data_IF_347687135955
#
_entry.id   IF_347687135955
#
_cell.length_a   1.000
_cell.length_b   1.000
_cell.length_c   1.000
_cell.angle_alpha   90.00
_cell.angle_beta   90.00
_cell.angle_gamma   90.00
#
_symmetry.space_group_name_H-M   'P 1'
#
loop_
_entity.id
_entity.type
_entity.pdbx_description
1 polymer ?
#
# COMPACT_ATOMS: atom_id res chain seq x y z
N UNK A 1 42.63 50.98 -11.35
CA UNK A 1 43.55 49.42 -11.30
C UNK A 1 42.38 47.99 -11.09
N UNK A 2 42.65 47.51 -12.03
CA UNK A 2 42.19 46.15 -12.27
C UNK A 2 42.77 45.37 -11.94
N UNK A 3 41.59 44.40 -10.50
CA UNK A 3 42.24 43.61 -9.70
C UNK A 3 42.68 42.71 -10.37
N UNK A 4 43.46 41.52 -10.40
CA UNK A 4 43.66 40.39 -10.67
C UNK A 4 42.26 39.49 -10.77
N UNK A 5 42.75 38.41 -11.71
CA UNK A 5 41.16 37.39 -12.12
C UNK A 5 41.53 36.45 -11.11
N UNK A 6 41.67 36.19 -9.67
CA UNK A 6 41.41 35.58 -9.21
C UNK A 6 40.51 33.87 -9.72
N UNK A 7 41.57 32.92 -10.52
CA UNK A 7 40.92 31.76 -11.55
C UNK A 7 40.55 30.88 -10.63
N UNK A 8 39.58 31.68 -10.10
CA UNK A 8 38.69 30.14 -8.77
C UNK A 8 38.66 28.96 -9.50
N UNK A 9 39.13 27.74 -8.98
CA UNK A 9 38.82 26.39 -9.46
C UNK A 9 37.47 25.60 -9.30
N UNK A 10 37.13 25.55 -10.21
CA UNK A 10 35.70 25.25 -9.74
C UNK A 10 35.75 23.81 -10.13
N UNK A 11 35.81 22.91 -8.64
CA UNK A 11 35.36 21.77 -8.30
C UNK A 11 33.76 21.31 -8.56
N UNK A 12 33.53 20.68 -9.82
CA UNK A 12 32.40 20.43 -10.47
C UNK A 12 32.01 19.58 -10.00
N UNK A 13 30.74 19.09 -9.44
CA UNK A 13 29.13 18.01 -9.42
C UNK A 13 28.97 18.12 -10.31
N UNK A 14 28.65 17.09 -11.54
CA UNK A 14 27.64 16.69 -12.63
C UNK A 14 26.27 16.03 -11.71
N UNK A 15 25.36 15.92 -11.83
CA UNK A 15 23.77 15.98 -11.03
C UNK A 15 22.96 15.70 -12.27
N UNK A 16 22.60 14.46 -12.38
CA UNK A 16 22.16 13.89 -13.08
C UNK A 16 20.30 13.11 -12.70
N UNK A 17 19.25 13.51 -13.14
CA UNK A 17 18.03 12.49 -12.61
C UNK A 17 17.02 12.40 -13.26
N UNK A 18 16.79 11.00 -13.69
CA UNK A 18 15.63 10.43 -14.25
C UNK A 18 14.35 10.13 -13.42
N UNK A 19 13.31 10.34 -13.93
CA UNK A 19 12.22 9.78 -12.79
C UNK A 19 10.94 8.81 -13.62
N UNK A 20 10.74 7.82 -13.05
CA UNK A 20 9.19 7.06 -13.94
C UNK A 20 8.54 7.88 -14.59
N UNK A 21 8.23 9.01 -14.31
CA UNK A 21 7.10 9.97 -14.92
C UNK A 21 7.69 10.30 -15.93
N UNK A 22 9.07 10.47 -16.55
CA UNK A 22 9.73 11.59 -16.82
C UNK A 22 10.25 10.61 -18.22
N UNK A 23 9.92 9.05 -18.54
CA UNK A 23 9.94 8.07 -19.79
C UNK A 23 9.14 8.31 -20.45
N UNK A 24 7.56 8.43 -19.68
CA UNK A 24 6.33 8.36 -20.52
C UNK A 24 5.78 9.94 -21.85
N UNK A 25 6.83 10.44 -20.97
CA UNK A 25 6.98 11.70 -21.96
C UNK A 25 8.23 11.82 -22.85
N UNK A 26 7.50 11.40 -24.32
CA UNK A 26 8.21 11.31 -25.44
C UNK A 26 9.92 12.18 -24.99
N UNK A 27 10.00 12.93 -24.57
CA UNK A 27 11.01 13.99 -24.97
C UNK A 27 12.21 13.85 -23.57
N UNK A 28 11.74 12.60 -22.62
CA UNK A 28 13.00 12.02 -21.68
C UNK A 28 14.25 11.85 -22.18
N UNK A 29 15.59 12.26 -21.85
CA UNK A 29 16.83 12.40 -22.26
C UNK A 29 16.95 11.63 -20.72
N UNK A 30 18.07 10.07 -21.40
CA UNK A 30 18.24 9.19 -20.91
C UNK A 30 19.45 9.98 -19.67
N UNK A 31 19.86 8.94 -19.03
CA UNK A 31 20.98 9.43 -17.96
C UNK A 31 21.84 9.56 -18.56
N UNK A 32 22.50 9.00 -19.54
CA UNK A 32 23.57 8.80 -20.71
C UNK A 32 23.62 9.75 -21.89
N UNK A 33 22.29 10.52 -22.16
CA UNK A 33 22.49 12.13 -22.92
C UNK A 33 22.80 13.28 -21.67
N UNK A 34 22.06 12.80 -20.99
CA UNK A 34 22.53 13.99 -19.68
C UNK A 34 23.71 13.73 -19.55
N UNK A 35 24.51 12.94 -19.12
CA UNK A 35 25.88 12.70 -19.12
C UNK A 35 26.89 13.39 -20.32
N UNK A 36 26.61 12.89 -21.02
CA UNK A 36 27.28 13.27 -22.45
C UNK A 36 27.36 15.14 -22.47
N UNK A 37 25.66 15.49 -22.20
CA UNK A 37 25.55 17.00 -22.16
C UNK A 37 26.50 17.29 -21.33
N UNK A 38 26.79 17.22 -20.11
CA UNK A 38 26.87 17.73 -19.06
C UNK A 38 28.62 17.50 -18.70
N UNK A 39 29.57 16.44 -19.58
CA UNK A 39 30.45 16.58 -19.85
C UNK A 39 31.21 17.33 -21.01
N UNK A 40 30.42 17.64 -22.10
CA UNK A 40 30.60 18.27 -22.81
C UNK A 40 30.51 20.02 -22.57
N UNK A 41 29.76 20.47 -21.93
CA UNK A 41 29.64 21.40 -21.31
C UNK A 41 30.90 21.54 -19.87
N UNK A 42 31.37 21.03 -18.95
CA UNK A 42 32.44 21.36 -18.54
C UNK A 42 33.47 21.47 -19.00
N UNK A 43 33.89 20.77 -20.25
CA UNK A 43 35.09 20.71 -21.13
C UNK A 43 34.96 21.93 -21.62
N UNK A 44 33.97 21.91 -22.11
CA UNK A 44 34.12 23.60 -23.27
C UNK A 44 34.26 25.09 -21.99
N UNK A 45 33.55 24.95 -20.65
CA UNK A 45 33.92 25.62 -19.48
C UNK A 45 35.29 25.63 -19.27
N UNK A 46 35.99 24.66 -19.45
CA UNK A 46 36.83 24.05 -18.61
C UNK A 46 36.94 24.03 -17.19
N UNK A 47 35.65 23.30 -16.75
CA UNK A 47 35.01 23.37 -15.55
C UNK A 47 36.34 22.09 -14.95
N UNK A 48 36.75 21.83 -13.65
CA UNK A 48 37.14 20.84 -12.87
C UNK A 48 35.82 19.56 -12.50
N UNK A 49 35.76 18.65 -12.91
CA UNK A 49 34.68 17.42 -12.94
C UNK A 49 35.31 16.84 -11.63
N UNK A 50 34.80 16.60 -10.07
CA UNK A 50 35.33 16.51 -9.25
C UNK A 50 34.37 14.86 -9.08
N UNK A 51 33.10 14.72 -9.32
CA UNK A 51 32.23 13.96 -9.09
C UNK A 51 31.20 13.75 -9.80
N UNK A 52 30.14 12.82 -10.43
CA UNK A 52 28.84 12.11 -10.99
C UNK A 52 28.37 12.04 -9.88
N UNK A 53 26.68 12.45 -9.84
CA UNK A 53 25.94 12.50 -8.85
C UNK A 53 24.05 11.67 -9.77
N UNK A 54 24.01 10.51 -9.56
CA UNK A 54 22.79 10.23 -10.46
C UNK A 54 22.07 9.57 -9.46
N UNK A 55 20.70 10.10 -9.48
CA UNK A 55 19.72 9.79 -9.05
C UNK A 55 18.57 8.91 -9.80
N UNK A 56 18.34 7.86 -10.06
CA UNK A 56 17.46 6.82 -11.41
C UNK A 56 16.48 6.66 -10.52
N UNK A 57 15.09 7.00 -11.28
CA UNK A 57 14.11 6.09 -10.50
C UNK A 57 13.43 7.21 -9.47
N UNK A 58 14.22 8.34 -9.06
CA UNK A 58 13.55 9.19 -8.51
C UNK A 58 12.95 10.56 -8.40
N UNK A 59 12.41 11.19 -7.97
CA UNK A 59 10.86 12.56 -8.21
C UNK A 59 11.79 13.30 -8.01
N UNK A 60 11.67 14.53 -8.73
CA UNK A 60 11.86 15.71 -8.61
C UNK A 60 11.23 16.73 -7.20
N UNK A 61 10.26 16.01 -6.75
CA UNK A 61 9.35 16.64 -6.16
C UNK A 61 10.08 16.42 -4.17
N UNK A 62 11.34 16.14 -4.36
CA UNK A 62 10.95 16.04 -2.87
C UNK A 62 12.80 16.08 -3.23
N UNK A 63 13.83 16.68 -1.94
CA UNK A 63 15.41 16.60 -2.20
C UNK A 63 16.09 15.25 -1.55
N UNK A 64 14.83 13.97 -0.54
CA UNK A 64 15.47 13.35 0.09
C UNK A 64 16.37 12.23 -0.99
N UNK A 65 17.29 12.65 -1.92
CA UNK A 65 17.29 12.01 -2.93
C UNK A 65 19.24 11.05 -2.49
N UNK A 66 19.44 10.26 -2.54
CA UNK A 66 20.70 9.45 -2.12
C UNK A 66 21.51 10.10 -2.52
N UNK A 67 21.95 10.61 -4.03
CA UNK A 67 23.26 10.90 -4.80
C UNK A 67 22.95 12.32 -4.55
N UNK A 68 21.58 13.21 -4.05
CA UNK A 68 21.73 14.80 -3.93
C UNK A 68 22.36 15.30 -2.51
N UNK A 69 21.80 14.17 -1.95
CA UNK A 69 22.49 14.28 -0.50
C UNK A 69 23.56 14.15 -0.23
N UNK A 70 24.52 13.13 -0.93
CA UNK A 70 25.78 12.76 -1.00
C UNK A 70 26.49 14.24 -1.97
N UNK A 71 25.75 14.44 -2.67
CA UNK A 71 26.56 15.40 -3.48
C UNK A 71 26.58 16.88 -2.69
N UNK A 72 25.61 17.13 -1.44
CA UNK A 72 24.91 18.10 -0.62
C UNK A 72 26.53 18.28 0.70
N UNK A 73 26.47 17.11 1.16
CA UNK A 73 27.87 16.47 2.17
C UNK A 73 29.23 16.90 1.39
N UNK A 74 29.33 16.52 0.19
CA UNK A 74 30.71 16.90 -0.51
C UNK A 74 30.63 18.80 -0.47
N UNK A 75 29.51 19.25 -0.68
CA UNK A 75 29.19 20.77 -0.93
C UNK A 75 29.74 21.19 0.80
N UNK A 76 28.96 20.52 1.56
CA UNK A 76 29.81 21.01 2.83
C UNK A 76 30.82 20.79 3.37
N UNK A 77 31.38 19.41 2.86
CA UNK A 77 32.95 19.22 3.16
C UNK A 77 33.70 20.33 2.06
N UNK A 78 33.23 21.53 1.36
CA UNK A 78 34.29 22.05 0.89
C UNK A 78 34.84 21.21 -0.40
N UNK A 79 34.10 19.97 -0.65
CA UNK A 79 34.79 19.27 -1.91
C UNK A 79 34.65 19.83 -3.38
N UNK A 80 32.92 20.13 -3.54
CA UNK A 80 32.92 20.76 -4.58
C UNK A 80 32.02 22.52 -4.25
N UNK A 81 32.20 23.18 -5.30
CA UNK A 81 32.21 24.38 -5.43
C UNK A 81 30.91 25.19 -6.43
N UNK A 82 30.93 24.01 -7.18
CA UNK A 82 30.23 24.27 -8.63
C UNK A 82 29.09 23.07 -9.09
N UNK A 83 27.75 23.25 -9.09
CA UNK A 83 27.07 22.01 -9.22
C UNK A 83 26.09 22.70 -10.70
N UNK A 84 26.18 21.23 -11.81
CA UNK A 84 26.09 21.32 -13.11
C UNK A 84 24.34 20.50 -12.97
N UNK A 85 23.97 21.12 -13.63
CA UNK A 85 22.25 20.17 -14.14
C UNK A 85 22.08 20.18 -15.89
N UNK A 86 21.53 19.75 -16.21
CA UNK A 86 21.24 19.81 -17.70
C UNK A 86 19.86 20.89 -17.73
N UNK A 87 18.89 20.68 -16.87
CA UNK A 87 17.89 21.35 -16.31
C UNK A 87 17.23 21.93 -14.98
N UNK A 88 16.59 23.05 -14.48
CA UNK A 88 16.46 23.33 -13.36
C UNK A 88 15.34 22.23 -12.55
N UNK A 89 14.58 21.31 -13.69
CA UNK A 89 13.98 20.65 -13.05
C UNK A 89 14.42 18.94 -13.07
N UNK A 90 15.81 19.02 -13.57
CA UNK A 90 16.61 17.43 -13.30
C UNK A 90 17.39 18.28 -11.62
N UNK A 91 17.69 19.66 -11.13
CA UNK A 91 17.55 19.78 -9.54
C UNK A 91 16.51 19.58 -8.57
N UNK A 92 15.53 20.52 -9.30
CA UNK A 92 14.22 19.90 -8.58
C UNK A 92 13.15 20.28 -9.26
N UNK A 93 12.05 20.18 -8.51
CA UNK A 93 10.86 20.59 -8.79
C UNK A 93 9.73 21.01 -7.67
N UNK A 94 10.53 21.15 -6.88
CA UNK A 94 9.75 22.07 -5.35
C UNK A 94 10.57 23.34 -5.48
N UNK A 95 9.61 24.24 -5.38
CA UNK A 95 9.96 25.65 -5.69
C UNK A 95 10.91 25.91 -4.28
N UNK A 96 9.71 26.28 -3.35
CA UNK A 96 10.64 26.43 -2.15
C UNK A 96 11.82 25.88 -1.81
N UNK A 97 12.13 24.94 -1.60
CA UNK A 97 13.70 23.76 -1.49
C UNK A 97 14.25 24.41 -2.60
N UNK A 98 13.96 24.50 -3.90
CA UNK A 98 14.97 25.08 -4.49
C UNK A 98 15.26 26.58 -4.47
N UNK A 99 14.62 27.79 -4.21
CA UNK A 99 14.72 29.03 -3.52
C UNK A 99 16.20 28.68 -2.37
N UNK A 100 15.78 27.65 -1.56
CA UNK A 100 16.72 27.88 -0.51
C UNK A 100 17.44 27.27 -0.77
N UNK A 101 18.01 26.21 -1.90
CA UNK A 101 19.53 26.13 -2.39
C UNK A 101 20.19 27.17 -2.95
N UNK A 102 19.22 27.40 -4.10
CA UNK A 102 19.45 28.74 -5.12
C UNK A 102 20.05 30.04 -4.30
N UNK A 103 19.45 30.65 -3.58
CA UNK A 103 19.15 31.89 -3.07
C UNK A 103 20.01 32.22 -1.73
N UNK A 104 20.25 30.87 -0.87
CA UNK A 104 20.55 30.86 0.34
C UNK A 104 21.37 29.82 0.39
N UNK A 105 21.41 28.72 0.26
CA UNK A 105 22.68 27.81 0.64
C UNK A 105 23.94 27.77 -0.12
N UNK A 106 24.09 28.18 -1.36
CA UNK A 106 24.81 28.05 -2.51
C UNK A 106 25.43 29.45 -2.29
N UNK A 107 24.71 30.61 -2.21
CA UNK A 107 25.12 31.74 -1.75
C UNK A 107 26.10 31.85 -0.74
N UNK A 108 25.57 31.21 0.35
CA UNK A 108 26.37 31.36 1.38
C UNK A 108 27.99 30.23 1.40
N UNK A 109 27.39 29.08 0.91
CA UNK A 109 28.61 28.37 0.37
C UNK A 109 30.09 28.67 -0.88
N UNK A 110 29.56 29.80 -0.86
CA UNK A 110 30.29 29.89 -2.64
C UNK A 110 30.31 28.89 -3.53
N UNK A 111 28.88 28.60 -3.53
CA UNK A 111 28.96 27.33 -4.37
C UNK A 111 28.23 27.85 -5.62
N UNK A 112 28.42 27.45 -6.80
CA UNK A 112 28.21 28.28 -8.45
C UNK A 112 26.93 27.41 -8.78
N UNK A 113 26.29 27.78 -9.55
CA UNK A 113 25.42 26.28 -10.11
C UNK A 113 25.04 26.86 -11.34
N UNK A 114 24.79 26.09 -11.95
CA UNK A 114 24.07 26.22 -13.43
C UNK A 114 23.44 25.16 -14.37
N UNK A 115 22.52 25.77 -15.04
CA UNK A 115 21.51 24.54 -15.67
C UNK A 115 21.60 25.03 -17.45
N UNK A 116 21.86 23.98 -17.69
CA UNK A 116 22.98 24.53 -19.53
C UNK A 116 21.53 24.14 -20.33
N UNK A 117 20.21 23.81 -20.30
CA UNK A 117 19.43 23.80 -20.89
C UNK A 117 18.97 25.49 -20.93
N UNK A 118 18.21 25.93 -20.00
CA UNK A 118 18.16 27.38 -19.63
C UNK A 118 19.38 28.54 -19.24
N UNK A 119 20.34 27.85 -19.77
CA UNK A 119 21.64 29.13 -19.68
C UNK A 119 21.76 30.04 -18.55
N UNK A 120 20.96 29.21 -17.76
CA UNK A 120 21.08 30.25 -15.79
C UNK A 120 22.37 29.67 -15.14
N UNK A 121 22.82 30.57 -14.75
CA UNK A 121 23.97 30.44 -14.08
C UNK A 121 24.51 31.64 -12.87
N UNK A 122 24.33 31.12 -11.75
CA UNK A 122 24.61 32.16 -10.39
C UNK A 122 25.45 33.15 -10.43
N UNK A 123 26.30 33.07 -11.07
CA UNK A 123 27.68 33.28 -10.97
C UNK A 123 27.53 34.91 -11.97
N UNK A 124 26.69 34.88 -13.08
CA UNK A 124 26.56 35.60 -14.29
C UNK A 124 25.18 36.36 -13.42
N UNK A 125 24.83 35.81 -12.26
CA UNK A 125 23.16 36.36 -11.95
C UNK A 125 21.91 35.51 -12.51
N UNK A 126 20.88 34.77 -11.51
CA UNK A 126 20.01 34.02 -11.96
C UNK A 126 18.79 35.23 -12.55
N UNK A 127 18.58 34.48 -13.94
CA UNK A 127 17.06 35.11 -14.35
C UNK A 127 16.37 35.39 -13.86
N UNK A 128 15.52 36.70 -13.85
CA UNK A 128 14.57 36.87 -13.10
C UNK A 128 12.97 35.80 -13.41
N UNK A 129 13.29 35.08 -14.13
CA UNK A 129 12.37 34.17 -14.87
C UNK A 129 12.14 32.90 -13.69
N UNK A 130 13.82 32.31 -13.23
CA UNK A 130 14.15 30.92 -12.37
C UNK A 130 12.54 31.47 -11.46
N UNK A 131 12.07 31.81 -10.89
CA UNK A 131 11.19 31.62 -9.72
C UNK A 131 10.11 31.15 -10.23
N UNK A 132 9.68 31.95 -11.52
CA UNK A 132 8.09 31.54 -12.44
C UNK A 132 8.36 30.20 -13.27
N UNK A 133 9.90 29.39 -13.36
CA UNK A 133 9.86 28.83 -14.38
C UNK A 133 9.79 27.37 -12.67
N UNK A 134 10.12 27.65 -11.73
CA UNK A 134 9.78 27.05 -10.97
C UNK A 134 8.76 26.79 -9.97
N UNK A 135 8.08 27.70 -10.17
CA UNK A 135 6.71 27.80 -9.63
C UNK A 135 5.81 26.63 -10.86
N UNK A 136 5.88 27.23 -12.23
CA UNK A 136 5.36 26.16 -13.28
C UNK A 136 5.59 24.84 -13.36
N UNK A 137 6.86 24.40 -12.86
CA UNK A 137 6.99 23.09 -12.49
C UNK A 137 6.25 22.41 -11.65
N UNK A 138 5.96 23.33 -10.62
CA UNK A 138 5.12 22.83 -9.77
C UNK A 138 3.58 22.35 -9.81
N UNK A 139 3.14 23.51 -10.67
CA UNK A 139 1.94 23.68 -11.53
C UNK A 139 1.43 22.40 -11.83
N UNK A 140 2.86 22.16 -12.91
CA UNK A 140 2.81 20.92 -13.87
C UNK A 140 2.22 19.99 -13.20
N UNK A 141 3.56 19.72 -12.22
CA UNK A 141 3.02 18.09 -11.23
C UNK A 141 2.20 17.86 -10.80
N UNK A 142 1.82 19.54 -10.08
CA UNK A 142 0.20 19.29 -9.72
C UNK A 142 -0.98 19.27 -10.54
N UNK A 143 -0.83 19.44 -11.38
CA UNK A 143 -1.70 19.50 -12.56
C UNK A 143 -1.97 18.27 -13.25
N UNK A 144 -0.99 17.46 -13.53
CA UNK A 144 -0.89 16.10 -13.63
C UNK A 144 -0.93 15.11 -12.54
N UNK A 145 -1.28 15.27 -11.64
CA UNK A 145 -1.48 14.61 -10.49
C UNK A 145 -2.88 14.62 -10.03
N UNK A 146 -3.54 15.79 -10.76
CA UNK A 146 -5.05 15.98 -11.09
C UNK A 146 -5.92 15.39 -11.95
N UNK A 147 -5.29 15.49 -12.77
CA UNK A 147 -5.59 14.51 -14.37
C UNK A 147 -5.77 13.40 -14.19
N UNK A 148 -4.60 12.53 -13.68
CA UNK A 148 -4.75 11.03 -13.18
C UNK A 148 -5.67 10.88 -12.36
N UNK A 149 -6.14 11.76 -11.23
CA UNK A 149 -6.76 11.35 -10.39
C UNK A 149 -7.79 11.58 -10.93
N UNK A 150 -8.27 12.32 -11.75
CA UNK A 150 -9.84 12.52 -12.53
C UNK A 150 -10.11 11.06 -13.13
N UNK A 151 -9.03 10.97 -13.81
CA UNK A 151 -8.84 9.60 -15.15
C UNK A 151 -9.03 8.12 -14.36
N UNK A 152 -8.87 8.06 -12.93
CA UNK A 152 -9.32 6.90 -11.97
C UNK A 152 -10.40 6.95 -11.45
N UNK A 153 -11.22 8.21 -11.13
CA UNK A 153 -12.07 8.42 -10.98
C UNK A 153 -13.29 8.05 -11.81
N UNK A 154 -12.87 8.11 -13.22
CA UNK A 154 -13.67 8.36 -14.86
C UNK A 154 -13.69 6.06 -14.48
N UNK A 155 -12.90 6.14 -14.70
CA UNK A 155 -12.62 4.19 -14.80
C UNK A 155 -13.17 3.60 -13.49
N UNK A 156 -12.55 3.87 -12.87
CA UNK A 156 -13.54 3.59 -10.97
C UNK A 156 -15.34 3.68 -11.31
N UNK A 157 -15.85 4.84 -11.75
CA UNK A 157 -17.14 4.70 -11.66
C UNK A 157 -17.97 3.96 -12.89
N UNK A 158 -16.62 3.56 -13.85
CA UNK A 158 -17.12 2.32 -14.77
C UNK A 158 -17.06 1.11 -14.50
N UNK A 159 -16.53 0.65 -13.02
CA UNK A 159 -16.12 -0.65 -12.70
C UNK A 159 -14.96 -1.25 -13.13
N UNK A 160 -14.07 -0.56 -13.57
CA UNK A 160 -12.67 -1.07 -14.15
C UNK A 160 -11.91 -0.94 -13.07
N UNK A 161 -11.08 -2.09 -12.79
CA UNK A 161 -9.87 -2.78 -11.71
C UNK A 161 -8.74 -2.11 -12.30
N UNK A 162 -7.89 -1.16 -11.54
CA UNK A 162 -6.88 -0.78 -12.15
C UNK A 162 -6.23 -0.83 -10.80
N UNK A 163 -5.56 -2.26 -11.28
CA UNK A 163 -4.26 -2.78 -10.39
C UNK A 163 -3.31 -3.65 -11.65
N UNK A 164 -2.24 -3.70 -10.86
CA UNK A 164 -1.00 -3.94 -11.61
C UNK A 164 -0.90 -5.89 -11.36
N UNK A 165 -2.07 -6.28 -10.74
CA UNK A 165 -2.29 -7.97 -10.28
C UNK A 165 -3.59 -8.15 -10.62
N UNK A 166 -3.67 -9.52 -10.97
CA UNK A 166 -5.64 -9.53 -10.51
C UNK A 166 -5.25 -10.23 -8.90
N UNK A 167 -6.87 -10.14 -8.22
CA UNK A 167 -6.77 -10.76 -7.49
C UNK A 167 -6.83 -12.58 -7.42
N UNK A 168 -6.56 -13.16 -6.29
CA UNK A 168 -6.20 -14.84 -5.93
C UNK A 168 -7.94 -15.23 -7.07
N UNK A 169 -8.03 -16.41 -8.01
CA UNK A 169 -8.84 -16.64 -8.41
C UNK A 169 -9.65 -15.75 -9.53
N UNK A 170 -8.58 -14.93 -9.77
CA UNK A 170 -9.43 -13.97 -11.30
C UNK A 170 -7.92 -13.89 -11.86
N UNK A 171 -8.24 -13.41 -12.99
CA UNK A 171 -7.16 -13.47 -14.25
C UNK A 171 -7.29 -12.39 -14.95
N UNK A 172 -6.59 -11.32 -15.88
CA UNK A 172 -7.01 -10.04 -16.41
C UNK A 172 -7.97 -10.80 -17.68
N UNK A 173 -8.35 -10.04 -17.96
CA UNK A 173 -9.02 -10.26 -19.45
C UNK A 173 -7.80 -10.09 -20.72
N UNK A 174 -7.84 -10.90 -21.39
CA UNK A 174 -6.51 -11.14 -22.67
C UNK A 174 -6.85 -9.60 -23.60
N UNK A 175 -7.95 -9.42 -23.72
CA UNK A 175 -8.64 -8.05 -25.29
C UNK A 175 -9.09 -7.41 -24.07
N UNK A 176 -9.76 -7.60 -23.43
CA UNK A 176 -10.37 -6.46 -22.83
C UNK A 176 -9.73 -5.68 -21.38
N UNK A 177 -9.10 -4.31 -21.76
CA UNK A 177 -8.56 -4.02 -20.41
C UNK A 177 -9.01 -3.60 -19.00
N UNK A 178 -8.51 -3.76 -17.79
CA UNK A 178 -9.09 -3.65 -16.62
C UNK A 178 -10.24 -4.44 -16.34
N UNK A 179 -10.50 -5.67 -17.24
CA UNK A 179 -11.44 -6.30 -16.95
C UNK A 179 -10.92 -7.95 -16.04
N UNK A 180 -12.08 -8.13 -15.08
CA UNK A 180 -11.22 -10.02 -15.24
C UNK A 180 -12.22 -10.66 -15.21
N UNK A 181 -11.99 -11.54 -15.51
CA UNK A 181 -12.27 -13.22 -15.20
C UNK A 181 -12.06 -14.22 -14.33
N UNK A 182 -12.77 -15.55 -14.31
CA UNK A 182 -12.31 -16.27 -13.58
C UNK A 182 -11.09 -16.94 -13.78
N UNK A 183 -10.27 -17.35 -12.88
CA UNK A 183 -9.00 -18.29 -13.21
C UNK A 183 -9.21 -19.54 -12.50
N UNK A 184 -9.65 -20.43 -13.58
CA UNK A 184 -9.64 -21.89 -13.76
C UNK A 184 -9.03 -22.87 -12.93
N UNK A 185 -7.50 -22.11 -12.66
CA UNK A 185 -6.59 -22.80 -11.83
C UNK A 185 -6.58 -22.55 -10.58
N UNK A 186 -6.87 -21.22 -10.22
CA UNK A 186 -6.98 -20.77 -8.95
C UNK A 186 -7.79 -20.53 -8.27
N UNK A 187 -9.29 -20.90 -8.87
CA UNK A 187 -10.49 -20.54 -7.90
C UNK A 187 -10.69 -21.16 -7.16
N UNK A 188 -10.36 -22.48 -7.27
CA UNK A 188 -10.76 -23.42 -6.12
C UNK A 188 -9.79 -23.08 -4.84
N UNK A 189 -8.78 -22.64 -4.80
CA UNK A 189 -8.21 -21.91 -3.58
C UNK A 189 -8.94 -21.00 -2.78
N UNK A 190 -9.64 -19.84 -3.62
CA UNK A 190 -10.95 -19.43 -3.32
C UNK A 190 -12.06 -19.65 -2.35
N UNK A 191 -12.54 -20.97 -2.91
CA UNK A 191 -13.84 -21.64 -2.52
C UNK A 191 -13.63 -22.33 -1.51
N UNK A 192 -12.10 -23.19 -1.30
CA UNK A 192 -11.57 -23.66 -0.27
C UNK A 192 -11.45 -22.46 1.11
N UNK A 193 -10.94 -21.91 0.78
CA UNK A 193 -10.61 -20.63 2.23
C UNK A 193 -12.34 -20.26 2.77
N UNK A 194 -13.74 -20.01 2.06
CA UNK A 194 -14.68 -19.80 2.04
C UNK A 194 -15.32 -21.02 2.52
N UNK A 195 -15.02 -21.87 2.33
CA UNK A 195 -15.85 -23.25 2.37
C UNK A 195 -15.35 -23.51 3.92
N UNK A 196 -13.91 -23.83 4.03
CA UNK A 196 -13.45 -23.60 5.66
C UNK A 196 -14.32 -22.59 6.72
N UNK A 197 -14.36 -20.99 5.86
CA UNK A 197 -14.41 -20.21 6.98
C UNK A 197 -16.02 -20.40 7.44
N UNK A 198 -17.20 -21.09 5.96
CA UNK A 198 -18.90 -21.44 6.54
C UNK A 198 -18.73 -22.59 7.72
N UNK A 199 -17.81 -23.24 7.64
CA UNK A 199 -17.84 -24.52 8.33
C UNK A 199 -17.02 -24.07 9.83
N UNK A 200 -16.60 -22.69 10.06
CA UNK A 200 -16.41 -22.32 11.62
C UNK A 200 -14.87 -22.45 11.87
N UNK A 201 -13.82 -22.22 10.54
CA UNK A 201 -12.77 -22.74 10.72
C UNK A 201 -12.48 -20.56 10.71
N UNK A 202 -11.88 -20.50 11.99
CA UNK A 202 -10.98 -18.96 11.94
C UNK A 202 -10.18 -18.75 11.03
N UNK A 203 -9.66 -17.52 10.44
CA UNK A 203 -8.67 -17.43 9.80
C UNK A 203 -6.95 -17.94 10.32
N UNK A 204 -6.88 -18.09 11.44
CA UNK A 204 -5.24 -18.59 12.21
C UNK A 204 -5.80 -20.14 11.48
N UNK A 205 -6.73 -20.61 11.73
CA UNK A 205 -6.81 -22.42 11.74
C UNK A 205 -6.84 -22.31 10.08
N UNK A 206 -7.77 -21.61 9.22
CA UNK A 206 -7.59 -21.66 7.71
C UNK A 206 -5.89 -21.35 6.97
N UNK A 207 -5.38 -20.92 7.90
CA UNK A 207 -3.66 -20.53 7.41
C UNK A 207 -2.86 -21.47 7.84
N UNK A 208 -3.40 -22.67 8.85
CA UNK A 208 -2.80 -23.37 9.63
C UNK A 208 -2.61 -24.42 8.35
N UNK A 209 -4.16 -25.17 7.54
CA UNK A 209 -5.01 -25.86 7.11
C UNK A 209 -3.63 -25.98 5.64
N UNK A 210 -3.78 -24.46 5.23
CA UNK A 210 -3.42 -24.25 3.98
C UNK A 210 -1.96 -24.44 3.86
N UNK A 211 -1.08 -24.11 4.80
CA UNK A 211 -0.14 -24.54 4.90
C UNK A 211 0.47 -25.74 5.07
N UNK A 212 0.11 -26.61 5.85
CA UNK A 212 0.07 -28.07 6.19
C UNK A 212 -0.24 -28.88 4.59
N UNK A 213 -1.50 -28.36 4.01
CA UNK A 213 -1.72 -28.85 2.31
C UNK A 213 -0.74 -28.53 1.46
N UNK A 214 0.45 -27.30 1.70
CA UNK A 214 1.21 -26.90 0.50
C UNK A 214 0.33 -26.25 -0.55
N UNK A 215 -0.38 -25.57 0.10
CA UNK A 215 -1.38 -24.50 -0.90
C UNK A 215 -0.34 -23.24 -1.17
N UNK A 216 -0.45 -23.16 -2.80
CA UNK A 216 0.69 -22.03 -2.82
C UNK A 216 -0.30 -20.63 -2.83
N UNK A 217 0.89 -19.82 -1.92
CA UNK A 217 0.48 -18.41 -2.42
C UNK A 217 0.51 -17.53 -3.41
N UNK A 218 -0.68 -16.30 -3.61
CA UNK A 218 -0.86 -15.85 -4.54
C UNK A 218 0.73 -15.24 -5.23
N UNK A 219 1.40 -14.59 -4.28
CA UNK A 219 2.54 -14.28 -5.03
C UNK A 219 3.28 -15.21 -5.83
N UNK A 220 3.63 -16.39 -5.06
CA UNK A 220 3.94 -17.57 -5.24
C UNK A 220 3.76 -18.44 -6.89
N UNK A 221 2.43 -18.15 -6.96
CA UNK A 221 1.72 -18.34 -8.57
C UNK A 221 2.18 -17.17 -9.43
N UNK A 222 2.25 -16.17 -9.36
CA UNK A 222 2.32 -14.86 -9.88
C UNK A 222 3.79 -15.55 -10.79
N UNK A 223 5.01 -15.93 -9.21
CA UNK A 223 6.20 -15.83 -9.55
C UNK A 223 5.97 -17.54 -10.67
N UNK A 224 5.53 -18.55 -10.48
CA UNK A 224 5.63 -19.57 -11.43
C UNK A 224 5.16 -19.34 -12.80
N UNK A 225 4.09 -18.51 -12.65
CA UNK A 225 3.63 -17.74 -14.31
C UNK A 225 4.57 -17.05 -14.75
N UNK A 226 4.89 -16.32 -14.44
CA UNK A 226 5.60 -14.69 -14.90
C UNK A 226 7.02 -13.99 -14.58
N UNK A 227 7.45 -14.72 -13.38
CA UNK A 227 8.38 -14.56 -12.99
C UNK A 227 8.51 -13.41 -11.93
N UNK A 228 7.10 -12.80 -11.93
CA UNK A 228 6.83 -11.96 -11.05
C UNK A 228 7.23 -12.17 -9.62
N UNK A 229 7.49 -10.96 -8.84
CA UNK A 229 8.23 -11.29 -7.10
C UNK A 229 9.42 -12.28 -7.26
N UNK A 230 10.31 -12.40 -8.27
CA UNK A 230 11.51 -12.67 -8.71
C UNK A 230 12.50 -12.38 -7.06
N UNK A 231 12.56 -11.10 -7.23
CA UNK A 231 13.13 -10.92 -5.91
C UNK A 231 13.02 -11.03 -4.31
N UNK A 232 11.81 -12.30 -4.14
CA UNK A 232 11.10 -12.59 -3.33
C UNK A 232 11.11 -14.27 -3.06
N UNK A 233 10.88 -14.59 -4.37
CA UNK A 233 10.77 -16.37 -4.44
C UNK A 233 12.40 -16.86 -5.49
N UNK A 234 13.04 -16.30 -6.19
CA UNK A 234 13.85 -16.78 -6.61
C UNK A 234 15.26 -17.21 -5.86
N UNK A 235 15.69 -18.42 -5.71
CA UNK A 235 16.57 -18.94 -4.84
C UNK A 235 16.10 -19.03 -3.37
N UNK A 236 14.98 -18.70 -2.99
CA UNK A 236 14.29 -19.26 -1.92
C UNK A 236 13.87 -20.60 -1.63
N UNK A 237 13.81 -20.68 -0.24
CA UNK A 237 13.51 -22.42 -0.18
C UNK A 237 11.85 -22.38 -0.47
N UNK A 238 11.49 -23.43 -1.05
CA UNK A 238 10.27 -24.23 -1.43
C UNK A 238 9.07 -23.34 -0.56
N UNK A 239 9.43 -23.88 1.03
CA UNK A 239 8.19 -23.50 2.35
C UNK A 239 7.80 -22.07 1.64
N UNK A 240 8.72 -21.17 1.55
CA UNK A 240 8.57 -19.49 1.59
C UNK A 240 7.01 -19.67 0.00
N UNK A 241 6.81 -20.26 -0.65
CA UNK A 241 5.63 -20.10 -1.91
C UNK A 241 4.60 -20.30 -1.12
N UNK A 242 4.49 -21.38 0.20
CA UNK A 242 3.40 -21.55 0.78
C UNK A 242 3.28 -21.40 2.25
N UNK A 243 3.77 -20.26 2.75
CA UNK A 243 3.72 -19.71 3.43
C UNK A 243 2.76 -18.22 3.62
N UNK A 244 1.69 -18.86 3.80
CA UNK A 244 0.32 -18.28 4.21
C UNK A 244 0.37 -17.06 5.33
N UNK A 245 -0.36 -16.35 5.47
CA UNK A 245 -0.77 -15.48 6.50
C UNK A 245 -1.50 -15.04 7.27
N UNK A 246 -2.17 -14.90 8.08
CA UNK A 246 -3.28 -15.07 8.61
C UNK A 246 -4.34 -13.34 8.18
N UNK A 247 -3.11 -12.67 7.56
CA UNK A 247 -3.45 -11.38 6.99
C UNK A 247 -4.00 -11.56 5.58
N UNK A 248 -3.65 -12.37 4.37
CA UNK A 248 -3.67 -12.44 3.41
C UNK A 248 -5.41 -13.30 3.56
N UNK A 249 -5.16 -14.35 4.56
CA UNK A 249 -6.56 -15.43 4.33
C UNK A 249 -7.94 -14.18 4.87
N UNK A 250 -7.34 -13.16 5.75
CA UNK A 250 -8.61 -12.00 6.73
C UNK A 250 -8.85 -11.32 5.25
N UNK A 251 -7.90 -11.11 4.36
CA UNK A 251 -7.88 -10.31 3.37
C UNK A 251 -9.59 -10.52 2.46
N UNK A 252 -8.94 -11.77 2.09
CA UNK A 252 -9.67 -12.65 0.93
C UNK A 252 -10.80 -12.51 1.48
N UNK A 253 -11.11 -13.01 2.86
CA UNK A 253 -12.70 -13.65 3.40
C UNK A 253 -13.59 -12.03 3.59
N UNK A 254 -12.45 -11.10 3.36
CA UNK A 254 -13.27 -9.69 3.12
C UNK A 254 -13.33 -8.93 1.98
N UNK A 255 -12.94 -9.36 0.99
CA UNK A 255 -13.06 -8.65 -0.48
C UNK A 255 -14.43 -9.36 -0.98
N UNK A 256 -15.22 -7.65 -1.28
CA UNK A 256 -16.49 -8.08 -2.39
C UNK A 256 -16.02 -8.53 -4.09
N UNK A 257 -14.99 -8.16 -3.86
CA UNK A 257 -14.19 -8.95 -5.54
C UNK A 257 -15.03 -10.27 -5.80
N UNK A 258 -15.08 -11.19 -4.57
CA UNK A 258 -14.83 -12.41 -4.77
C UNK A 258 -16.84 -12.79 -4.95
N UNK A 259 -17.20 -11.82 -4.79
CA UNK A 259 -19.12 -11.59 -5.21
C UNK A 259 -19.56 -11.19 -6.07
N UNK A 260 -18.63 -10.82 -7.28
CA UNK A 260 -18.51 -9.92 -8.08
C UNK A 260 -18.31 -8.13 -8.19
N UNK A 261 -18.05 -7.63 -7.24
CA UNK A 261 -18.18 -6.09 -6.88
C UNK A 261 -16.54 -5.63 -6.58
N UNK A 262 -16.37 -4.71 -7.31
CA UNK A 262 -15.20 -3.65 -7.16
C UNK A 262 -15.20 -2.77 -6.35
N UNK A 263 -14.49 -2.47 -5.27
CA UNK A 263 -14.50 -1.41 -4.32
C UNK A 263 -13.05 -0.53 -4.57
N UNK A 264 -13.33 0.69 -4.71
CA UNK A 264 -12.27 1.62 -4.96
C UNK A 264 -12.03 2.78 -4.04
N UNK A 265 -10.95 3.46 -4.00
CA UNK A 265 -10.62 4.89 -3.03
C UNK A 265 -10.85 4.16 -1.48
N UNK A 266 -10.33 2.89 -1.44
CA UNK A 266 -9.96 2.08 -0.34
C UNK A 266 -8.88 3.06 1.25
N UNK A 267 -7.75 3.21 0.13
CA UNK A 267 -6.98 4.30 0.52
C UNK A 267 -6.93 5.90 -1.00
N UNK A 268 -5.84 6.71 -0.33
CA UNK A 268 -5.09 8.28 -0.73
C UNK A 268 -4.23 7.89 -0.24
N UNK A 269 -3.12 9.16 -1.05
CA UNK A 269 -2.02 10.21 -0.83
C UNK A 269 -2.30 11.15 -0.40
N UNK A 270 -1.97 11.46 0.36
CA UNK A 270 -1.97 12.75 1.96
C UNK A 270 -2.12 14.25 0.12
N UNK A 271 -1.34 13.75 -0.07
CA UNK A 271 -1.07 14.94 -1.31
C UNK A 271 0.33 14.37 -2.46
N UNK A 272 0.22 15.03 -3.74
CA UNK A 272 1.15 15.20 -4.56
C UNK A 272 3.00 14.91 -4.18
N UNK A 273 2.94 15.71 -3.44
CA UNK A 273 4.16 16.25 -2.27
C UNK A 273 4.76 14.80 -1.25
N UNK A 274 3.32 14.45 -0.82
CA UNK A 274 3.57 13.14 0.55
C UNK A 274 2.81 12.33 -0.10
N UNK A 275 3.47 11.42 -0.45
CA UNK A 275 3.30 10.09 -0.65
C UNK A 275 2.56 8.97 0.25
N UNK A 276 2.79 9.48 1.65
CA UNK A 276 1.83 8.31 2.48
C UNK A 276 0.72 8.22 2.59
N UNK A 277 0.31 6.92 2.45
CA UNK A 277 -1.06 6.75 2.01
C UNK A 277 -1.73 6.40 3.48
N UNK A 278 -3.26 7.17 2.91
CA UNK A 278 -4.05 7.20 4.73
C UNK A 278 -5.17 6.15 3.79
N UNK A 279 -6.06 5.66 5.15
CA UNK A 279 -7.04 4.71 4.81
C UNK A 279 -8.05 5.93 4.87
N UNK A 280 -9.47 5.89 3.93
CA UNK A 280 -10.43 6.84 4.05
C UNK A 280 -11.48 5.89 4.42
N UNK A 281 -12.35 6.43 5.38
CA UNK A 281 -13.39 5.97 5.48
C UNK A 281 -14.69 5.70 4.76
N UNK A 282 -15.48 4.42 5.10
CA UNK A 282 -15.62 3.82 4.33
C UNK A 282 -16.92 3.97 3.35
N UNK A 283 -17.48 5.70 3.98
CA UNK A 283 -18.62 6.06 3.66
C UNK A 283 -17.83 6.97 2.75
N UNK A 284 -16.85 6.97 2.21
CA UNK A 284 -15.84 7.68 0.67
C UNK A 284 -15.87 6.50 -0.30
N UNK A 285 -15.72 4.94 0.12
CA UNK A 285 -15.32 4.33 -0.85
C UNK A 285 -16.40 4.35 -2.01
N UNK A 286 -15.63 3.77 -3.24
CA UNK A 286 -16.50 3.45 -4.67
C UNK A 286 -17.02 2.30 -4.65
N UNK A 287 -18.15 1.71 -4.52
CA UNK A 287 -19.03 0.48 -4.80
C UNK A 287 -19.23 0.51 -5.89
N UNK A 288 -19.13 -0.44 -6.96
CA UNK A 288 -19.47 -0.81 -8.35
C UNK A 288 -19.78 -2.30 -8.23
N UNK A 289 -21.08 -2.70 -8.41
CA UNK A 289 -21.35 -3.55 -8.63
C UNK A 289 -21.68 -4.76 -9.65
N UNK A 290 -21.40 -6.01 -9.65
CA UNK A 290 -21.63 -6.89 -11.23
C UNK A 290 -20.59 -6.29 -11.95
N UNK A 291 -19.00 -6.62 -11.57
CA UNK A 291 -18.14 -5.78 -12.62
C UNK A 291 -17.65 -6.90 -13.18
N UNK A 292 -17.22 -8.00 -12.74
CA UNK A 292 -17.26 -9.57 -13.03
C UNK A 292 -18.12 -10.81 -12.46
N UNK A 293 -17.72 -11.43 -13.10
CA UNK A 293 -18.78 -12.97 -12.61
C UNK A 293 -17.84 -13.61 -11.22
N UNK A 294 -18.84 -13.88 -9.75
CA UNK A 294 -18.64 -14.09 -8.97
C UNK A 294 -18.15 -15.68 -8.70
N UNK A 295 -17.05 -15.69 -8.07
CA UNK A 295 -16.56 -17.43 -7.12
C UNK A 295 -17.30 -17.31 -6.36
N UNK A 296 -17.87 -16.70 -5.52
CA UNK A 296 -18.49 -17.01 -4.45
C UNK A 296 -19.99 -16.34 -4.35
N UNK A 297 -20.97 -16.94 -3.94
CA UNK A 297 -22.43 -16.31 -3.73
C UNK A 297 -22.42 -15.64 -2.59
N UNK A 298 -23.24 -14.67 -2.77
CA UNK A 298 -23.19 -13.48 -1.81
C UNK A 298 -24.22 -14.03 -0.68
N UNK A 299 -24.64 -15.04 -0.19
CA UNK A 299 -25.81 -15.73 0.50
C UNK A 299 -24.32 -16.43 1.44
N UNK A 300 -23.10 -16.95 0.60
CA UNK A 300 -22.39 -17.36 1.48
C UNK A 300 -21.19 -16.26 1.88
N UNK A 301 -20.78 -15.47 1.42
CA UNK A 301 -20.19 -14.46 2.14
C UNK A 301 -20.85 -13.70 2.93
N UNK A 302 -22.31 -13.31 2.67
CA UNK A 302 -22.81 -12.74 3.52
C UNK A 302 -22.48 -13.12 5.29
N UNK A 303 -22.82 -15.22 5.15
CA UNK A 303 -22.64 -15.56 6.20
C UNK A 303 -21.38 -15.74 7.27
N UNK A 304 -20.52 -15.90 6.09
CA UNK A 304 -19.18 -15.92 6.69
C UNK A 304 -18.84 -14.46 7.11
N UNK A 305 -19.09 -13.26 7.04
CA UNK A 305 -19.02 -11.83 7.41
C UNK A 305 -20.31 -11.75 9.11
N UNK A 306 -20.88 -12.18 9.11
CA UNK A 306 -21.74 -12.43 10.45
C UNK A 306 -20.75 -13.57 11.36
N UNK A 307 -20.24 -14.71 10.96
CA UNK A 307 -19.29 -15.40 11.77
C UNK A 307 -18.51 -14.59 11.95
N UNK A 308 -17.63 -14.15 11.26
CA UNK A 308 -16.19 -13.12 11.43
C UNK A 308 -16.80 -11.51 12.92
N UNK A 309 -18.05 -11.37 12.55
CA UNK A 309 -18.63 -10.20 13.30
C UNK A 309 -18.96 -10.79 14.82
N UNK A 310 -19.47 -12.31 14.81
CA UNK A 310 -19.81 -13.25 15.90
C UNK A 310 -18.71 -13.33 17.08
N UNK A 311 -17.43 -12.72 16.55
CA UNK A 311 -15.99 -13.10 17.25
C UNK A 311 -16.63 -14.45 17.81
N UNK A 312 -16.76 -15.41 17.08
CA UNK A 312 -16.20 -17.15 17.94
C UNK A 312 -15.03 -17.37 17.15
N UNK A 313 -14.66 -18.02 18.48
CA UNK A 313 -13.51 -18.51 19.09
C UNK A 313 -13.08 -20.00 18.86
N UNK A 314 -12.33 -20.68 18.13
CA UNK A 314 -12.16 -22.25 18.18
C UNK A 314 -10.93 -22.22 20.04
N UNK A 315 -11.62 -23.23 20.83
CA UNK A 315 -11.14 -23.69 21.94
C UNK A 315 -9.59 -24.45 21.54
N UNK A 316 -8.71 -24.69 22.12
CA UNK A 316 -7.17 -25.54 22.13
C UNK A 316 -7.84 -26.75 21.83
N UNK A 317 -8.60 -27.20 22.11
CA UNK A 317 -8.94 -28.97 21.49
C UNK A 317 -9.97 -28.62 20.48
N UNK A 318 -10.41 -27.78 19.46
CA UNK A 318 -10.40 -27.61 17.81
C UNK A 318 -12.26 -27.72 18.14
N UNK A 319 -12.71 -27.24 19.46
CA UNK A 319 -13.95 -27.45 19.71
C UNK A 319 -14.08 -26.17 19.55
N UNK A 320 -16.10 -26.03 19.30
CA UNK A 320 -16.30 -24.32 19.51
C UNK A 320 -17.88 -23.96 20.10
N UNK A 321 -17.67 -23.67 20.87
CA UNK A 321 -18.90 -23.84 22.31
C UNK A 321 -20.51 -23.50 21.17
N UNK A 322 -21.34 -23.89 21.67
CA UNK A 322 -22.73 -24.34 20.05
C UNK A 322 -23.58 -22.41 20.27
N UNK A 323 -23.42 -21.48 21.73
CA UNK A 323 -23.39 -20.49 21.84
C UNK A 323 -22.47 -19.48 21.23
N UNK A 324 -20.96 -19.82 21.24
CA UNK A 324 -20.49 -18.44 21.46
C UNK A 324 -20.57 -17.44 19.87
N UNK A 325 -21.01 -16.44 20.85
CA UNK A 325 -21.21 -14.99 20.01
C UNK A 325 -22.19 -15.18 19.51
N UNK A 326 -23.18 -15.64 19.93
CA UNK A 326 -24.70 -16.06 19.67
C UNK A 326 -25.17 -15.34 20.82
N UNK A 327 -24.71 -15.60 21.72
CA UNK A 327 -25.30 -14.77 23.33
C UNK A 327 -24.83 -13.44 23.38
N UNK A 328 -25.58 -12.27 23.80
CA UNK A 328 -25.16 -11.23 24.52
C UNK A 328 -25.45 -10.67 25.47
N UNK A 329 -25.35 -10.00 26.25
CA UNK A 329 -25.74 -9.46 27.58
C UNK A 329 -26.86 -8.17 27.73
N UNK A 330 -27.36 -8.14 28.35
CA UNK A 330 -28.91 -7.31 27.97
C UNK A 330 -28.63 -5.82 28.25
N UNK A 331 -28.04 -5.88 29.14
CA UNK A 331 -27.34 -4.57 29.91
C UNK A 331 -26.65 -3.80 28.91
N UNK A 332 -25.38 -4.86 28.78
CA UNK A 332 -24.48 -3.95 28.13
C UNK A 332 -24.36 -4.02 26.39
N UNK A 333 -24.82 -4.99 25.90
CA UNK A 333 -25.13 -5.65 24.57
C UNK A 333 -23.51 -6.48 23.86
N UNK A 334 -22.48 -6.72 24.71
CA UNK A 334 -21.26 -7.59 24.99
C UNK A 334 -21.54 -9.17 24.91
N UNK A 335 -20.61 -9.78 24.09
CA UNK A 335 -20.68 -11.15 23.75
C UNK A 335 -20.38 -11.86 25.55
N UNK A 336 -21.82 -12.77 25.47
CA UNK A 336 -21.07 -13.82 26.93
C UNK A 336 -19.60 -14.54 26.35
N UNK A 337 -19.25 -14.99 27.49
CA UNK A 337 -17.61 -15.68 27.54
C UNK A 337 -18.17 -16.69 27.97
N UNK A 338 -17.86 -18.09 27.56
CA UNK A 338 -17.64 -19.08 28.53
C UNK A 338 -16.96 -19.52 29.55
N UNK A 339 -17.70 -20.08 30.20
CA UNK A 339 -16.50 -20.25 31.48
C UNK A 339 -16.75 -21.69 31.84
N UNK A 340 -15.78 -22.58 32.52
CA UNK A 340 -16.08 -23.83 33.39
C UNK A 340 -16.00 -24.02 34.94
N UNK A 341 -16.82 -23.94 35.49
CA UNK A 341 -16.02 -24.04 37.47
C UNK A 341 -15.17 -25.30 37.42
N UNK A 342 -14.62 -25.71 37.86
CA UNK A 342 -13.57 -26.95 38.16
C UNK A 342 -13.57 -27.53 39.65
N UNK A 343 -14.38 -26.39 40.16
CA UNK A 343 -14.06 -26.59 41.87
C UNK A 343 -14.80 -27.32 42.70
N UNK A 344 -15.91 -27.83 42.28
CA UNK A 344 -17.00 -28.52 42.72
C UNK A 344 -16.64 -29.90 42.53
N UNK A 345 -17.21 -30.95 42.79
CA UNK A 345 -17.03 -32.18 42.71
C UNK A 345 -18.02 -32.65 41.61
N UNK A 346 -19.08 -31.80 40.91
CA UNK A 346 -19.61 -31.76 39.66
C UNK A 346 -19.41 -30.65 38.88
N UNK A 347 -18.24 -30.97 37.82
CA UNK A 347 -17.96 -29.61 36.63
C UNK A 347 -19.05 -29.22 36.33
N UNK A 348 -19.83 -27.82 36.12
CA UNK A 348 -20.10 -27.48 34.99
C UNK A 348 -19.84 -25.85 33.91
N UNK A 349 -20.44 -25.92 32.76
CA UNK A 349 -20.39 -25.24 32.25
C UNK A 349 -21.30 -23.86 32.55
N UNK A 350 -20.39 -22.21 32.14
CA UNK A 350 -21.65 -21.16 32.46
C UNK A 350 -21.13 -19.91 31.61
N UNK A 351 -21.90 -19.50 30.55
CA UNK A 351 -21.53 -18.31 30.27
C UNK A 351 -21.66 -17.23 31.11
N UNK A 352 -20.74 -15.58 30.76
CA UNK A 352 -20.75 -14.58 32.03
C UNK A 352 -20.71 -13.74 30.60
N UNK A 353 -21.08 -12.03 31.64
CA UNK A 353 -20.39 -10.96 30.57
C UNK A 353 -19.36 -10.53 30.59
N UNK A 354 -18.41 -10.67 29.04
CA UNK A 354 -17.20 -10.60 28.83
C UNK A 354 -16.31 -9.19 29.54
N UNK A 355 -17.56 -8.24 29.57
CA UNK A 355 -17.11 -6.91 30.36
C UNK A 355 -17.13 -6.63 31.38
N UNK A 356 -17.70 -7.36 32.28
CA UNK A 356 -17.32 -8.03 33.55
C UNK A 356 -16.43 -8.63 33.78
N UNK A 357 -15.81 -9.58 32.80
CA UNK A 357 -15.04 -10.38 33.17
C UNK A 357 -13.23 -10.11 33.16
N UNK A 358 -13.43 -8.82 32.05
CA UNK A 358 -12.60 -7.75 31.63
C UNK A 358 -11.64 -7.40 32.67
N UNK A 359 -12.10 -7.52 33.98
CA UNK A 359 -11.93 -6.11 35.44
C UNK A 359 -11.97 -5.08 35.23
N UNK A 360 -12.60 -4.38 34.43
CA UNK A 360 -13.28 -3.15 34.07
C UNK A 360 -14.50 -2.59 35.11
N UNK A 361 -15.22 -3.55 35.77
CA UNK A 361 -16.48 -3.73 35.92
C UNK A 361 -17.19 -3.12 35.53
N UNK A 362 -17.38 -2.46 34.44
CA UNK A 362 -18.39 -1.60 33.45
C UNK A 362 -19.73 -2.30 33.29
N UNK A 363 -20.03 -3.62 33.77
CA UNK A 363 -21.13 -4.31 33.59
C UNK A 363 -20.96 -4.78 35.02
N UNK A 364 -22.51 -5.34 35.57
CA UNK A 364 -23.00 -6.14 36.28
C UNK A 364 -22.18 -7.44 36.26
N UNK A 365 -21.89 -8.17 37.13
CA UNK A 365 -21.89 -9.96 37.30
C UNK A 365 -23.12 -10.01 36.59
N UNK A 366 -23.36 -10.98 35.37
CA UNK A 366 -24.38 -11.87 34.99
C UNK A 366 -23.67 -12.91 34.51
N UNK A 367 -24.59 -14.53 34.79
CA UNK A 367 -23.63 -15.33 33.98
C UNK A 367 -25.44 -16.23 34.05
N UNK A 368 -25.54 -17.40 33.76
CA UNK A 368 -26.23 -18.25 32.62
C UNK A 368 -25.26 -19.84 32.41
N UNK A 369 -25.95 -20.77 33.39
CA UNK A 369 -25.45 -21.97 33.20
C UNK A 369 -25.73 -22.59 31.54
N UNK A 370 -24.72 -23.05 31.16
CA UNK A 370 -25.02 -23.36 30.05
C UNK A 370 -25.76 -24.58 29.95
N UNK A 371 -25.94 -25.65 30.85
CA UNK A 371 -27.63 -26.71 30.80
C UNK A 371 -28.95 -25.94 30.79
N UNK A 372 -28.93 -25.29 31.60
CA UNK A 372 -30.03 -24.36 31.78
C UNK A 372 -30.08 -23.61 30.16
N UNK A 373 -29.41 -22.92 29.83
CA UNK A 373 -29.68 -22.67 28.19
C UNK A 373 -29.75 -23.24 27.50
N UNK A 374 -29.25 -24.72 27.34
CA UNK A 374 -29.13 -25.23 26.38
C UNK A 374 -30.42 -26.16 26.37
N UNK A 375 -30.92 -26.27 27.21
CA UNK A 375 -32.55 -26.78 27.27
C UNK A 375 -33.46 -25.92 26.83
N UNK A 376 -33.49 -24.54 27.55
CA UNK A 376 -34.75 -23.38 27.27
C UNK A 376 -34.06 -23.61 25.62
N UNK A 377 -33.04 -23.05 24.93
CA UNK A 377 -32.97 -22.88 23.22
C UNK A 377 -33.60 -24.14 22.81
N UNK A 378 -32.96 -25.58 23.37
CA UNK A 378 -33.68 -26.60 22.66
C UNK A 378 -35.07 -27.11 22.79
N UNK A 379 -35.70 -26.51 23.55
CA UNK A 379 -37.35 -26.82 23.93
C UNK A 379 -38.05 -25.52 23.61
N UNK A 380 -37.47 -24.44 22.64
CA UNK A 380 -37.93 -23.25 22.19
C UNK A 380 -37.46 -23.94 20.53
N UNK A 381 -36.60 -24.54 20.34
CA UNK A 381 -36.77 -24.70 18.80
C UNK A 381 -37.46 -25.91 18.32
N UNK A 382 -37.56 -27.19 19.30
CA UNK A 382 -38.85 -28.23 19.13
C UNK A 382 -40.20 -27.38 18.96
N UNK A 383 -40.45 -26.56 19.86
CA UNK A 383 -41.81 -25.61 19.76
C UNK A 383 -42.08 -25.19 18.43
N UNK A 384 -41.09 -24.66 18.13
CA UNK A 384 -41.05 -23.84 16.55
C UNK A 384 -40.91 -24.95 15.06
N UNK A 385 -40.31 -25.97 15.24
CA UNK A 385 -40.19 -27.16 14.86
C UNK A 385 -41.86 -27.50 14.36
N UNK A 386 -42.62 -27.86 15.42
CA UNK A 386 -44.12 -28.80 15.81
C UNK A 386 -44.68 -27.71 15.43
N UNK A 387 -44.75 -25.97 14.83
CA UNK A 387 -45.57 -25.20 14.82
C UNK A 387 -45.75 -25.86 12.64
N UNK A 388 -44.26 -25.86 12.71
CA UNK A 388 -44.36 -25.43 10.69
C UNK A 388 -44.27 -27.10 9.95
N UNK A 389 -44.71 -28.18 10.92
CA UNK A 389 -45.50 -29.22 10.38
C UNK A 389 -47.28 -29.21 10.37
#
# INVERSE_FOLDING_TARGET
MKQPYNTTIHNTALYMRLSRDDESYGDSVSIETQRTILQQYAREQGLHVVGEYVDDGWSGTNFERPSFQRMMDDVEAGKVNCSVTKDLSRFGREHVMMDYYLEFLFPEKRVRYIAVAENEDTEKGLSDFVPFKNLFNEWFAKDTSRKVKTAFKAKFAAGQRISAYAPLGYKKHPEIKNKLIIDEETRWIVEKIFDLAIHGKGAASITRILIAEKVPTPGFINFQRDGTFANIYAGAPEEKGYAWTIAQVKSILKDETYIGHTIHYRETNISFKNKRRIRKPQSEWVRVENTQEPIISEQVFRQVQEQIASRRRERKNGTTQIFAGLIKCADCGWSLAYGENRQNSKPYGYYHCSKNGQGTRQCSMHYIRYDVLYAYVLSRLQYLSLIHI
#
